data_IF_176151083340
#
_entry.id   IF_176151083340
#
_cell.length_a   1.000
_cell.length_b   1.000
_cell.length_c   1.000
_cell.angle_alpha   90.00
_cell.angle_beta   90.00
_cell.angle_gamma   90.00
#
_symmetry.space_group_name_H-M   'P 1'
#
loop_
_entity.id
_entity.type
_entity.pdbx_description
1 polymer ?
#
# COMPACT_ATOMS: atom_id res chain seq x y z
N UNK A 1 -11.64 -15.47 -11.25
CA UNK A 1 -10.96 -14.16 -11.17
C UNK A 1 -10.02 -14.57 -12.66
N UNK A 2 -10.07 -13.95 -13.74
CA UNK A 2 -9.11 -14.22 -14.84
C UNK A 2 -7.65 -13.53 -14.61
N UNK A 3 -6.88 -14.64 -15.34
CA UNK A 3 -5.17 -15.04 -14.74
C UNK A 3 -4.67 -13.87 -14.82
N UNK A 4 -4.96 -12.31 -15.73
CA UNK A 4 -4.02 -11.13 -16.06
C UNK A 4 -4.57 -10.56 -14.25
N UNK A 5 -5.39 -10.34 -13.81
CA UNK A 5 -5.84 -9.60 -12.35
C UNK A 5 -5.02 -10.58 -11.37
N UNK A 6 -5.11 -11.63 -11.57
CA UNK A 6 -3.88 -12.49 -10.62
C UNK A 6 -3.14 -12.39 -10.67
N UNK A 7 -2.45 -11.81 -11.63
CA UNK A 7 -1.07 -11.30 -11.76
C UNK A 7 -0.82 -10.01 -11.30
N UNK A 8 -1.32 -9.78 -11.74
CA UNK A 8 -1.14 -7.76 -11.40
C UNK A 8 -1.45 -7.54 -9.62
N UNK A 9 -2.24 -8.29 -9.12
CA UNK A 9 -2.59 -8.48 -7.62
C UNK A 9 -1.37 -9.26 -7.13
N UNK A 10 -0.84 -10.22 -7.51
CA UNK A 10 0.42 -10.62 -7.30
C UNK A 10 1.77 -9.82 -7.22
N UNK A 11 2.13 -9.14 -8.18
CA UNK A 11 3.19 -8.66 -8.33
C UNK A 11 2.84 -6.81 -7.54
N UNK A 12 1.49 -6.49 -7.18
CA UNK A 12 1.58 -5.35 -5.71
C UNK A 12 1.71 -5.88 -4.35
N UNK A 13 1.15 -7.41 -3.97
CA UNK A 13 1.57 -7.83 -3.06
C UNK A 13 3.05 -8.03 -2.44
N UNK A 14 3.72 -8.39 -3.60
CA UNK A 14 5.30 -8.68 -3.49
C UNK A 14 5.50 -7.40 -3.72
N UNK A 15 5.38 -6.66 -4.13
CA UNK A 15 6.08 -5.16 -4.28
C UNK A 15 5.74 -4.01 -2.81
N UNK A 16 4.28 -4.22 -2.15
CA UNK A 16 3.78 -3.96 -0.74
C UNK A 16 4.73 -4.96 0.49
N UNK A 17 4.92 -6.47 0.29
CA UNK A 17 5.50 -6.77 1.23
C UNK A 17 6.92 -6.54 0.93
N UNK A 18 7.92 -6.35 -0.40
CA UNK A 18 9.28 -5.96 -0.21
C UNK A 18 9.13 -4.56 0.27
N UNK A 19 8.61 -3.85 0.23
CA UNK A 19 8.78 -2.11 1.05
C UNK A 19 8.65 -2.21 2.34
N UNK A 20 7.95 -3.13 2.87
CA UNK A 20 7.58 -3.05 4.05
C UNK A 20 8.65 -4.28 4.92
N UNK A 21 9.26 -5.21 4.11
CA UNK A 21 10.48 -5.44 4.53
C UNK A 21 11.71 -4.68 5.09
N UNK A 22 11.78 -4.01 3.55
CA UNK A 22 12.83 -2.76 3.58
C UNK A 22 13.11 -1.61 4.79
N UNK A 23 11.72 -1.89 5.24
CA UNK A 23 11.55 -0.53 6.39
C UNK A 23 12.35 -1.08 7.94
N UNK A 24 12.23 -2.12 7.94
CA UNK A 24 12.47 -3.21 9.30
C UNK A 24 14.08 -3.55 8.61
N UNK A 25 14.79 -3.66 7.22
CA UNK A 25 16.21 -4.01 6.81
C UNK A 25 16.66 -2.63 6.56
N UNK A 26 16.81 -2.25 6.07
CA UNK A 26 17.59 -0.94 5.76
C UNK A 26 16.13 0.34 5.31
N UNK A 27 16.03 1.17 6.80
CA UNK A 27 15.60 1.93 6.57
C UNK A 27 15.69 3.08 5.48
N UNK A 28 16.92 3.25 5.75
CA UNK A 28 17.71 4.55 4.68
C UNK A 28 16.87 4.33 3.57
N UNK A 29 17.48 3.47 2.55
CA UNK A 29 17.37 3.27 1.61
C UNK A 29 15.74 3.38 0.63
N UNK A 30 14.89 2.41 1.70
CA UNK A 30 13.68 2.69 1.18
C UNK A 30 12.85 4.23 1.71
N UNK A 31 13.23 4.67 2.93
CA UNK A 31 12.62 6.11 2.82
C UNK A 31 13.19 7.21 1.96
N UNK A 32 14.63 6.67 0.81
CA UNK A 32 15.69 7.97 0.23
C UNK A 32 14.76 7.53 -1.08
N UNK A 33 13.85 6.31 -1.52
CA UNK A 33 13.71 6.11 -2.81
C UNK A 33 11.44 6.71 -2.25
N UNK A 34 11.17 6.64 -1.36
CA UNK A 34 9.96 7.66 -0.98
C UNK A 34 9.90 8.98 -1.15
N UNK A 35 11.59 9.38 -1.13
CA UNK A 35 11.50 10.80 -1.52
C UNK A 35 11.43 11.34 -0.06
N UNK A 36 11.69 10.73 1.32
CA UNK A 36 11.90 11.40 2.52
C UNK A 36 13.15 11.01 3.05
N UNK A 37 13.23 11.98 4.39
CA UNK A 37 14.39 11.83 4.76
C UNK A 37 14.01 10.49 5.96
N UNK A 38 15.23 9.88 6.27
CA UNK A 38 14.98 8.70 7.80
C UNK A 38 15.12 10.09 8.60
N UNK A 39 13.82 9.60 9.55
CA UNK A 39 14.02 10.41 11.11
C UNK A 39 15.00 10.47 11.74
N UNK A 40 14.92 11.03 13.06
CA UNK A 40 15.66 10.47 14.31
C UNK A 40 15.41 10.53 15.59
N UNK A 41 15.46 9.63 16.56
CA UNK A 41 15.06 9.39 17.70
C UNK A 41 13.77 8.79 17.51
N UNK A 42 12.60 9.15 18.38
CA UNK A 42 11.39 8.68 18.16
C UNK A 42 11.14 8.89 16.86
N UNK A 43 11.14 9.51 16.14
CA UNK A 43 10.71 9.99 14.74
C UNK A 43 10.98 8.74 14.10
N UNK A 44 12.05 7.94 14.37
CA UNK A 44 12.96 7.14 13.57
C UNK A 44 11.97 5.82 13.91
N UNK A 45 11.58 5.74 15.49
CA UNK A 45 10.86 4.60 15.82
C UNK A 45 9.50 4.79 14.78
N UNK A 46 8.96 5.51 14.80
CA UNK A 46 7.60 5.76 14.51
C UNK A 46 7.60 5.43 13.35
N UNK A 47 8.37 6.19 12.77
CA UNK A 47 8.27 5.78 10.97
C UNK A 47 8.29 4.50 10.46
N UNK A 48 9.80 3.77 11.20
CA UNK A 48 9.94 2.52 10.91
C UNK A 48 8.66 1.61 10.71
N UNK A 49 8.18 1.84 12.43
CA UNK A 49 6.96 0.87 12.82
C UNK A 49 5.79 1.20 11.58
N UNK A 50 5.25 2.15 11.74
CA UNK A 50 4.06 2.62 10.89
C UNK A 50 4.10 2.50 9.29
N UNK A 51 5.28 2.56 8.79
CA UNK A 51 4.93 2.49 7.45
C UNK A 51 5.62 0.87 7.27
N UNK A 52 6.43 0.45 8.25
CA UNK A 52 6.78 -1.08 7.73
C UNK A 52 5.19 -2.04 7.88
N UNK A 53 4.62 -1.49 8.91
CA UNK A 53 3.03 -2.19 9.00
C UNK A 53 2.20 -1.85 8.11
N UNK A 54 2.22 -0.57 7.50
CA UNK A 54 1.29 0.00 6.41
C UNK A 54 1.77 -1.11 5.01
N UNK A 55 2.86 -1.13 5.20
CA UNK A 55 3.36 -2.16 3.77
C UNK A 55 2.96 -3.46 3.72
N UNK A 56 3.25 -3.93 4.88
CA UNK A 56 3.27 -4.98 4.93
C UNK A 56 2.10 -5.99 5.44
N UNK A 57 0.88 -4.94 6.11
CA UNK A 57 -0.58 -5.69 5.99
C UNK A 57 -1.49 -5.28 4.58
N UNK A 58 -1.12 -4.35 4.09
CA UNK A 58 -1.35 -4.14 2.60
C UNK A 58 -0.59 -5.64 1.65
N UNK A 59 0.37 -5.77 1.82
CA UNK A 59 0.87 -6.66 0.96
C UNK A 59 0.15 -8.27 1.71
N UNK A 60 0.37 -8.38 2.42
CA UNK A 60 -0.16 -9.57 3.26
C UNK A 60 -1.42 -10.14 3.14
N UNK A 61 -2.55 -9.23 3.43
CA UNK A 61 -4.18 -8.81 2.86
C UNK A 61 -4.59 -9.04 1.68
N UNK A 62 -3.51 -8.35 0.41
CA UNK A 62 -3.65 -8.64 -0.75
C UNK A 62 -3.18 -10.36 -1.06
N UNK A 63 -2.45 -11.13 -0.55
CA UNK A 63 -1.69 -12.70 -1.20
C UNK A 63 -2.67 -13.33 0.10
N UNK A 64 -3.45 -13.35 1.13
CA UNK A 64 -4.55 -13.93 2.00
C UNK A 64 -5.91 -13.66 0.96
N UNK A 65 -6.08 -12.65 0.54
CA UNK A 65 -6.89 -12.66 -0.59
C UNK A 65 -6.94 -13.42 -1.49
N UNK A 66 -6.04 -13.33 -2.63
CA UNK A 66 -5.63 -14.65 -3.34
C UNK A 66 -5.84 -16.22 -3.14
N UNK A 67 -5.55 -16.20 -2.08
CA UNK A 67 -5.29 -17.61 -1.62
C UNK A 67 -6.73 -18.17 -1.25
N UNK A 68 -7.45 -17.22 -0.10
CA UNK A 68 -8.39 -17.89 -0.13
C UNK A 68 -9.80 -17.32 -0.73
N UNK A 69 -9.56 -16.39 -1.74
CA UNK A 69 -10.39 -16.22 -3.09
C UNK A 69 -11.38 -15.50 -2.34
N UNK A 70 -11.37 -14.97 -0.76
CA UNK A 70 -12.74 -14.23 -0.50
C UNK A 70 -12.32 -12.96 -0.25
N UNK A 71 -13.44 -12.15 -1.18
CA UNK A 71 -13.57 -10.33 -1.88
C UNK A 71 -12.96 -9.59 -0.45
N UNK A 72 -13.55 -10.13 0.74
CA UNK A 72 -13.72 -8.93 2.05
C UNK A 72 -12.18 -8.54 2.34
N UNK A 73 -10.73 -9.24 1.91
CA UNK A 73 -9.45 -9.32 1.91
C UNK A 73 -9.07 -8.25 0.60
N UNK A 74 -10.05 -8.26 0.10
CA UNK A 74 -9.58 -7.22 -1.15
C UNK A 74 -9.63 -5.64 -0.65
N UNK A 75 -10.78 -5.29 0.07
CA UNK A 75 -11.40 -4.43 0.50
C UNK A 75 -10.57 -3.76 1.48
N UNK A 76 -9.94 -4.19 2.16
CA UNK A 76 -9.73 -3.34 3.34
C UNK A 76 -8.04 -2.91 2.45
N UNK A 77 -7.44 -3.36 1.99
CA UNK A 77 -5.85 -2.87 1.75
C UNK A 77 -6.29 -1.87 0.81
N UNK A 78 -7.39 -2.00 -0.26
CA UNK A 78 -7.82 -1.14 -0.96
C UNK A 78 -8.26 0.37 -0.08
N UNK A 79 -9.15 0.08 0.80
CA UNK A 79 -9.31 1.29 1.62
C UNK A 79 -8.54 2.51 2.18
N UNK A 80 -6.97 1.36 2.56
CA UNK A 80 -6.21 1.38 3.69
C UNK A 80 -5.38 2.74 2.54
N UNK A 81 -5.42 2.26 0.82
CA UNK A 81 -4.27 2.84 -0.10
C UNK A 81 -4.87 4.34 -0.20
N UNK A 82 -6.79 3.87 -0.43
CA UNK A 82 -7.45 5.17 -0.75
C UNK A 82 -7.46 6.36 0.15
N UNK A 83 -7.43 5.91 1.23
CA UNK A 83 -7.19 6.27 2.89
C UNK A 83 -5.93 7.44 2.48
N UNK A 84 -4.89 6.93 2.57
CA UNK A 84 -3.39 7.02 2.21
C UNK A 84 -3.46 8.38 1.18
N UNK A 85 -3.66 8.20 0.60
CA UNK A 85 -4.18 9.09 -0.95
C UNK A 85 -4.60 9.97 -0.54
N UNK A 86 -5.66 10.15 0.10
CA UNK A 86 -6.70 11.23 0.67
C UNK A 86 -5.54 11.99 1.85
N UNK A 87 -5.35 11.37 3.11
CA UNK A 87 -5.11 12.10 3.69
C UNK A 87 -3.22 12.92 3.13
N UNK A 88 -2.63 12.61 2.12
CA UNK A 88 -1.09 12.93 1.76
C UNK A 88 -1.75 14.39 0.88
N UNK A 89 -2.77 13.90 0.34
CA UNK A 89 -3.33 15.10 -0.12
C UNK A 89 -3.55 16.37 0.89
N UNK A 90 -4.42 15.86 1.98
CA UNK A 90 -4.96 17.10 3.02
C UNK A 90 -4.00 17.55 4.00
N UNK A 91 -2.59 16.58 3.82
CA UNK A 91 -1.49 17.25 4.42
C UNK A 91 -0.72 18.26 3.40
N UNK A 92 -0.70 18.04 2.20
CA UNK A 92 -0.41 19.12 0.91
C UNK A 92 -1.37 20.47 2.07
N UNK A 93 -2.61 19.70 1.79
CA UNK A 93 -3.55 21.21 1.49
C UNK A 93 -3.43 22.06 2.99
N UNK A 94 -3.11 21.58 4.14
CA UNK A 94 -3.59 22.05 5.56
C UNK A 94 -2.29 22.44 6.57
N UNK A 95 -1.03 21.17 6.20
CA UNK A 95 0.30 20.98 6.87
C UNK A 95 1.31 21.47 6.21
N UNK A 96 1.38 22.51 5.09
CA UNK A 96 2.49 22.85 4.34
C UNK A 96 3.29 21.42 3.56
N UNK A 97 2.77 20.00 3.73
CA UNK A 97 3.64 19.44 3.24
C UNK A 97 3.90 19.34 1.89
N UNK A 98 5.17 18.83 1.03
CA UNK A 98 4.96 18.68 0.33
C UNK A 98 4.51 17.72 -0.94
N UNK A 99 3.91 18.12 -2.29
CA UNK A 99 2.93 17.23 -2.87
C UNK A 99 3.56 16.14 -3.03
N UNK A 100 3.48 14.54 -2.85
CA UNK A 100 3.83 13.71 -3.28
C UNK A 100 2.48 12.79 -4.03
N UNK A 101 2.70 13.61 -5.50
CA UNK A 101 1.84 12.86 -6.63
C UNK A 101 2.45 11.37 -6.91
N UNK A 102 3.36 11.07 -6.92
CA UNK A 102 3.70 9.90 -7.90
C UNK A 102 3.18 8.57 -6.33
N UNK A 103 3.57 8.79 -5.73
CA UNK A 103 2.47 8.08 -4.08
C UNK A 103 1.11 8.40 -4.28
N UNK A 104 0.30 9.22 -4.38
CA UNK A 104 -0.84 9.05 -4.40
C UNK A 104 -1.58 8.56 -5.99
N UNK A 105 -0.83 8.87 -6.92
CA UNK A 105 -0.74 7.92 -8.08
C UNK A 105 -0.91 6.24 -7.91
N UNK A 106 0.29 5.89 -7.69
CA UNK A 106 0.35 4.85 -7.31
C UNK A 106 -1.10 4.15 -6.52
N UNK A 107 -0.90 4.15 -4.99
CA UNK A 107 -2.24 3.88 -4.04
C UNK A 107 -3.81 4.63 -5.11
N UNK A 108 -3.78 5.52 -5.81
CA UNK A 108 -5.47 5.61 -6.37
C UNK A 108 -5.50 4.42 -7.81
N UNK A 109 -4.11 3.82 -8.30
CA UNK A 109 -3.90 2.81 -9.17
C UNK A 109 -4.50 1.27 -8.74
N UNK A 110 -3.43 1.42 -7.50
CA UNK A 110 -3.51 -0.39 -6.77
C UNK A 110 -4.38 -0.56 -6.11
N UNK A 111 -5.42 0.83 -5.07
CA UNK A 111 -6.92 0.76 -4.96
C UNK A 111 -7.40 0.08 -5.95
N UNK A 112 -7.83 0.79 -6.64
CA UNK A 112 -9.10 0.89 -8.14
C UNK A 112 -8.35 -0.70 -8.63
N UNK A 113 -7.28 -1.55 -8.71
CA UNK A 113 -6.98 -2.57 -9.73
C UNK A 113 -7.31 -4.09 -7.91
N UNK A 114 -7.35 -3.70 -6.65
CA UNK A 114 -7.63 -4.49 -5.54
C UNK A 114 -9.58 -4.27 -6.07
N UNK A 115 -10.19 -3.19 -6.10
CA UNK A 115 -11.50 -2.65 -6.06
C UNK A 115 -12.23 -3.47 -7.64
N UNK A 116 -11.39 -3.53 -8.44
CA UNK A 116 -11.92 -4.13 -9.53
C UNK A 116 -11.86 -5.88 -9.59
N UNK A 117 -10.79 -6.35 -8.58
CA UNK A 117 -10.72 -7.68 -8.15
C UNK A 117 -11.77 -8.31 -6.98
N UNK A 118 -11.73 -7.29 -6.30
CA UNK A 118 -13.09 -7.63 -5.55
C UNK A 118 -14.15 -7.88 -6.06
N UNK A 119 -14.54 -6.81 -7.13
CA UNK A 119 -15.94 -7.06 -7.98
C UNK A 119 -15.81 -8.13 -8.57
N UNK A 120 -14.91 -8.21 -9.69
CA UNK A 120 -14.66 -9.83 -10.53
C UNK A 120 -15.18 -10.85 -9.17
N UNK A 121 -14.54 -11.15 -8.27
CA UNK A 121 -14.64 -12.49 -7.37
C UNK A 121 -16.39 -12.30 -6.63
N UNK A 122 -16.48 -11.26 -6.45
CA UNK A 122 -18.12 -11.19 -6.08
C UNK A 122 -19.16 -11.75 -7.55
N UNK A 123 -19.21 -11.29 -8.85
CA UNK A 123 -19.45 -11.63 -9.97
C UNK A 123 -19.49 -13.42 -10.01
N UNK A 124 -18.71 -14.40 -9.63
CA UNK A 124 -18.18 -15.66 -10.05
C UNK A 124 -18.87 -16.33 -8.71
N UNK A 125 -19.65 -15.70 -7.62
CA UNK A 125 -19.93 -15.86 -6.26
C UNK A 125 -21.55 -15.98 -6.47
#
# INVERSE_FOLDING_TARGET
MNSLLRVLCTLAAVFFVVMGLRWLVDPAGVAAVLGMPLLDGAGRSTQIADLAVFFLAVGMMILVALLTSRRHWFLVPALMLLGAAIFRILAWLVHDASFAGESVALEMVVACLLFLSCARLASEQ
#
